data_IF_556141688874
#
_entry.id   IF_556141688874
#
_cell.length_a   1.000
_cell.length_b   1.000
_cell.length_c   1.000
_cell.angle_alpha   90.00
_cell.angle_beta   90.00
_cell.angle_gamma   90.00
#
_symmetry.space_group_name_H-M   'P 1'
#
loop_
_entity.id
_entity.type
_entity.pdbx_description
1 polymer ?
#
# COMPACT_ATOMS: atom_id res chain seq x y z
N UNK A 1 14.76 -2.28 5.99
CA UNK A 1 13.89 -2.95 5.12
C UNK A 1 13.39 -1.90 4.18
N UNK A 2 12.79 -2.25 2.95
CA UNK A 2 12.55 -1.86 2.11
C UNK A 2 11.28 -2.40 1.84
N UNK A 3 9.89 -1.59 1.47
CA UNK A 3 8.09 -2.06 1.83
C UNK A 3 7.98 -1.02 0.31
N UNK A 4 7.07 -1.97 -0.72
CA UNK A 4 6.17 -1.40 -1.57
C UNK A 4 5.00 -2.02 -1.34
N UNK A 5 3.97 -1.13 -1.06
CA UNK A 5 2.33 -1.62 -0.80
C UNK A 5 1.89 -0.92 -1.51
N UNK A 6 0.88 -2.04 -2.30
CA UNK A 6 -0.37 -1.60 -3.55
C UNK A 6 -1.46 -1.37 -2.72
N UNK A 7 -1.97 -0.78 -2.38
CA UNK A 7 -3.36 -0.75 -0.97
C UNK A 7 -4.76 -0.92 -1.74
N UNK A 8 -5.18 -1.45 -0.88
CA UNK A 8 -6.79 -1.22 -1.04
C UNK A 8 -7.35 -0.68 0.08
N UNK A 9 -8.37 -0.04 0.11
CA UNK A 9 -9.46 0.87 1.68
C UNK A 9 -10.39 -0.55 1.93
N UNK A 10 -11.02 -1.01 1.15
CA UNK A 10 -11.60 -1.80 1.27
C UNK A 10 -10.87 -3.78 0.75
N UNK A 11 -10.44 -3.99 0.95
CA UNK A 11 -9.63 -5.38 0.93
C UNK A 11 -10.20 -6.35 1.29
N UNK A 12 -10.27 -7.35 0.44
CA UNK A 12 -10.67 -8.59 0.20
C UNK A 12 -10.29 -9.83 -0.30
N UNK A 13 -10.32 -10.77 -0.22
CA UNK A 13 -9.38 -11.82 -0.86
C UNK A 13 -9.11 -11.85 -2.29
N UNK A 14 -10.00 -11.43 -3.20
CA UNK A 14 -9.65 -11.21 -4.32
C UNK A 14 -9.40 -9.75 -4.61
N UNK A 15 -9.41 -8.71 -3.80
CA UNK A 15 -8.73 -7.54 -4.02
C UNK A 15 -8.26 -7.42 -2.51
N UNK A 16 -7.07 -8.37 -2.19
CA UNK A 16 -5.77 -7.40 -1.06
C UNK A 16 -5.32 -6.89 -1.20
N UNK A 17 -4.87 -6.18 0.60
CA UNK A 17 -3.41 -5.35 0.31
C UNK A 17 -1.91 -6.00 0.33
N UNK A 18 -0.88 -5.90 -1.14
CA UNK A 18 -0.13 -6.15 -1.55
C UNK A 18 1.02 -5.66 -0.76
N UNK A 19 2.23 -6.17 0.20
CA UNK A 19 3.24 -5.86 0.27
C UNK A 19 4.69 -6.48 -0.21
N UNK A 20 5.44 -5.52 -1.12
CA UNK A 20 6.27 -6.19 -1.38
C UNK A 20 7.49 -5.43 -0.87
N UNK A 21 8.20 -7.36 -0.10
CA UNK A 21 9.65 -6.91 1.10
C UNK A 21 10.56 -7.01 0.43
N UNK A 22 12.08 -5.85 0.65
CA UNK A 22 12.83 -6.34 -0.26
C UNK A 22 13.81 -5.59 0.61
N UNK A 23 15.12 -5.55 0.05
CA UNK A 23 16.26 -5.24 0.30
C UNK A 23 16.99 -3.86 -0.92
N UNK A 24 17.55 -2.81 -0.23
CA UNK A 24 18.33 -2.57 -1.55
C UNK A 24 20.19 -2.98 -1.44
N UNK A 25 20.48 -3.98 -2.51
CA UNK A 25 21.94 -4.36 -2.75
C UNK A 25 22.34 -3.76 -4.11
N UNK A 26 23.38 -2.93 -3.95
CA UNK A 26 23.98 -2.38 -4.87
C UNK A 26 23.41 -1.20 -6.03
N UNK A 27 22.73 -0.57 -5.32
CA UNK A 27 21.73 0.35 -6.22
C UNK A 27 20.07 -0.58 -6.99
N UNK A 28 20.43 -1.98 -6.41
CA UNK A 28 19.09 -2.38 -7.21
C UNK A 28 18.07 -2.95 -5.89
N UNK A 29 17.02 -3.07 -6.10
CA UNK A 29 15.68 -3.30 -5.53
C UNK A 29 15.65 -5.24 -5.03
N UNK A 30 15.93 -5.97 -4.67
CA UNK A 30 16.43 -7.22 -4.48
C UNK A 30 14.76 -7.61 -3.71
N UNK A 31 13.69 -8.03 -4.72
CA UNK A 31 12.42 -8.42 -3.69
C UNK A 31 12.72 -9.84 -3.05
N UNK A 32 12.17 -9.87 -1.83
CA UNK A 32 12.81 -10.85 -0.68
C UNK A 32 11.17 -11.92 -0.72
N UNK A 33 9.81 -11.04 -0.83
CA UNK A 33 8.71 -11.85 -0.59
C UNK A 33 7.82 -10.86 -1.01
N UNK A 34 6.34 -11.98 -1.21
CA UNK A 34 5.14 -10.93 -0.92
C UNK A 34 4.30 -11.21 -0.04
N UNK A 35 3.82 -10.19 1.06
CA UNK A 35 2.24 -10.66 1.80
C UNK A 35 1.54 -9.85 1.35
N UNK A 36 -0.05 -10.89 1.51
CA UNK A 36 -1.08 -10.31 1.21
C UNK A 36 -1.88 -10.48 2.45
N UNK A 37 -2.59 -9.49 2.66
CA UNK A 37 -4.17 -8.88 3.63
C UNK A 37 -5.16 -8.60 3.17
N UNK A 38 -6.46 -9.75 3.18
CA UNK A 38 -7.23 -9.62 2.95
C UNK A 38 -8.04 -8.76 3.61
N UNK A 39 -7.36 -8.26 4.91
CA UNK A 39 -8.24 -7.40 5.73
C UNK A 39 -7.44 -6.40 6.61
N UNK A 40 -8.05 -4.80 6.41
CA UNK A 40 -7.39 -3.96 7.34
C UNK A 40 -7.24 -4.65 8.46
N UNK A 41 -7.52 -4.93 9.74
CA UNK A 41 -6.74 -5.53 10.78
C UNK A 41 -5.85 -6.03 10.62
N UNK A 42 -5.60 -7.79 9.83
CA UNK A 42 -4.42 -8.06 9.34
C UNK A 42 -3.19 -7.33 8.70
N UNK A 43 -3.44 -6.07 8.12
CA UNK A 43 -2.47 -5.39 7.68
C UNK A 43 -1.82 -4.09 9.03
N UNK A 44 -2.81 -3.31 9.41
CA UNK A 44 -2.54 -2.79 10.86
C UNK A 44 -2.02 -3.68 11.49
N UNK A 45 -2.27 -4.68 12.01
CA UNK A 45 -0.88 -5.74 12.84
C UNK A 45 0.09 -6.02 12.04
N UNK A 46 0.30 -6.02 10.85
CA UNK A 46 1.77 -6.16 10.35
C UNK A 46 2.27 -4.87 10.26
N UNK A 47 1.84 -3.35 10.53
CA UNK A 47 2.19 -2.32 10.51
C UNK A 47 3.00 -1.97 11.70
N UNK A 48 2.39 -2.68 12.62
CA UNK A 48 2.68 -2.28 14.19
C UNK A 48 3.54 -3.47 14.49
N UNK A 49 4.45 -3.86 14.15
CA UNK A 49 5.38 -4.64 14.42
C UNK A 49 6.38 -3.76 14.21
N UNK A 50 6.96 -4.13 15.60
CA UNK A 50 8.65 -3.50 15.69
C UNK A 50 9.76 -3.49 14.83
N UNK A 51 9.65 -2.85 13.85
CA UNK A 51 10.68 -3.03 12.59
C UNK A 51 11.09 -1.93 11.78
N UNK A 52 12.67 -2.11 11.88
CA UNK A 52 13.40 -0.72 11.11
C UNK A 52 12.93 -1.27 9.17
N UNK A 53 12.02 0.09 8.81
CA UNK A 53 11.44 -0.29 7.55
C UNK A 53 11.12 1.05 6.89
N UNK A 54 11.62 1.29 5.35
CA UNK A 54 11.38 2.34 4.63
C UNK A 54 9.79 1.87 3.97
N UNK A 55 8.56 2.80 3.61
CA UNK A 55 7.80 1.89 2.90
C UNK A 55 7.58 2.93 1.91
N UNK A 56 7.10 2.65 0.28
CA UNK A 56 6.63 3.46 -0.88
C UNK A 56 4.92 2.97 -0.66
N UNK A 57 4.09 3.89 -0.58
CA UNK A 57 2.80 3.23 -0.37
C UNK A 57 2.04 4.07 -2.05
N UNK A 58 1.20 3.17 -2.78
CA UNK A 58 -0.04 3.60 -3.50
C UNK A 58 -1.19 3.87 -3.07
N UNK A 59 -1.25 4.69 -2.73
CA UNK A 59 -2.67 4.92 -1.56
C UNK A 59 -3.35 5.78 -2.69
N UNK A 60 -4.72 5.43 -2.66
CA UNK A 60 -5.95 5.89 -3.80
C UNK A 60 -6.36 6.98 -3.40
N UNK A 61 -5.27 8.19 -3.16
CA UNK A 61 -5.54 9.52 -3.13
C UNK A 61 -6.34 9.92 -3.88
N UNK A 62 -7.88 9.94 -3.89
CA UNK A 62 -8.71 10.59 -5.08
C UNK A 62 -9.13 12.15 -4.44
N UNK A 63 -9.27 12.83 -5.68
CA UNK A 63 -9.99 14.20 -4.89
C UNK A 63 -11.30 13.80 -4.40
N UNK A 64 -11.69 14.25 -3.58
CA UNK A 64 -13.32 14.11 -3.14
C UNK A 64 -14.14 14.33 -4.11
N UNK A 65 -15.57 13.30 -3.89
CA UNK A 65 -16.70 14.25 -5.36
C UNK A 65 -17.26 14.77 -5.23
N UNK A 66 -16.62 15.62 -3.80
CA UNK A 66 -17.89 17.08 -3.79
C UNK A 66 -17.06 17.81 -4.60
N UNK A 67 -15.41 17.88 -4.08
CA UNK A 67 -14.33 18.67 -4.66
C UNK A 67 -14.47 18.71 -6.64
N UNK A 68 -14.37 17.70 -6.87
CA UNK A 68 -14.52 17.40 -8.48
C UNK A 68 -15.56 17.96 -9.04
N UNK A 69 -16.93 17.98 -8.56
CA UNK A 69 -17.89 18.63 -9.03
C UNK A 69 -18.10 19.96 -8.80
N UNK A 70 -17.56 20.45 -7.61
CA UNK A 70 -17.79 21.49 -7.00
C UNK A 70 -16.56 22.68 -8.21
N UNK A 71 -15.78 21.92 -9.12
CA UNK A 71 -14.66 22.16 -9.60
C UNK A 71 -14.77 22.45 -11.23
N UNK A 72 -15.65 21.35 -11.34
CA UNK A 72 -16.35 21.59 -12.80
C UNK A 72 -15.70 20.15 -13.55
N UNK A 73 -14.44 19.66 -12.91
CA UNK A 73 -13.64 19.01 -14.09
C UNK A 73 -14.19 18.53 -14.88
N UNK A 74 -13.94 17.72 -15.92
CA UNK A 74 -14.88 16.64 -16.33
C UNK A 74 -14.48 15.04 -16.04
N UNK A 75 -16.15 14.02 -16.40
CA UNK A 75 -16.23 13.41 -15.71
C UNK A 75 -16.07 12.28 -16.50
#
# INVERSE_FOLDING_TARGET
MLVGCDFSSAPTPKKPIVLALGTLQNGCVQLSRLERFASLPTFLDWLKKPHSWVGAFDLPFGLPRELVQTLGWPT
#
